data_IF_205202021224
#
_entry.id   IF_205202021224
#
_cell.length_a   1.000
_cell.length_b   1.000
_cell.length_c   1.000
_cell.angle_alpha   90.00
_cell.angle_beta   90.00
_cell.angle_gamma   90.00
#
_symmetry.space_group_name_H-M   'P 1'
#
loop_
_entity.id
_entity.type
_entity.pdbx_description
1 polymer ?
#
# COMPACT_ATOMS: atom_id res chain seq x y z
N UNK A 1 -15.58 17.33 -5.27
CA UNK A 1 -14.70 16.76 -4.49
C UNK A 1 -13.53 17.61 -4.22
N UNK A 2 -12.69 17.63 -2.64
CA UNK A 2 -12.17 18.98 -2.30
C UNK A 2 -10.30 17.88 -2.81
N UNK A 3 -9.46 19.04 -3.26
CA UNK A 3 -8.35 18.53 -3.29
C UNK A 3 -7.43 17.36 -2.69
N UNK A 4 -7.98 17.94 -1.60
CA UNK A 4 -7.33 16.86 -0.54
C UNK A 4 -8.35 15.32 -0.31
N UNK A 5 -9.04 15.06 -0.56
CA UNK A 5 -9.81 14.09 -1.04
C UNK A 5 -9.68 13.63 -2.14
N UNK A 6 -9.43 14.04 -3.36
CA UNK A 6 -8.35 13.78 -4.75
C UNK A 6 -7.23 12.79 -4.69
N UNK A 7 -6.16 13.58 -3.38
CA UNK A 7 -4.91 13.24 -3.13
C UNK A 7 -5.37 11.78 -2.28
N UNK A 8 -6.19 11.97 -1.73
CA UNK A 8 -5.81 10.28 -0.31
C UNK A 8 -6.16 9.61 -1.40
N UNK A 9 -7.10 9.76 -2.23
CA UNK A 9 -7.49 8.70 -2.74
C UNK A 9 -6.78 8.26 -3.87
N UNK A 10 -5.67 8.99 -4.29
CA UNK A 10 -4.46 8.69 -5.68
C UNK A 10 -3.34 8.08 -4.79
N UNK A 11 -3.51 8.28 -3.08
CA UNK A 11 -2.43 7.33 -2.51
C UNK A 11 -3.20 6.14 -2.23
N UNK A 12 -3.99 6.15 -1.93
CA UNK A 12 -5.03 4.57 -1.75
C UNK A 12 -4.77 3.64 -2.79
N UNK A 13 -5.05 4.58 -4.42
CA UNK A 13 -5.22 3.44 -5.32
C UNK A 13 -3.31 2.81 -5.46
N UNK A 14 -2.17 4.12 -5.31
CA UNK A 14 -0.96 3.65 -5.74
C UNK A 14 -0.56 2.83 -4.75
N UNK A 15 -0.83 2.85 -3.56
CA UNK A 15 -0.68 1.56 -2.15
C UNK A 15 -1.43 0.08 -2.78
N UNK A 16 -2.43 0.29 -3.18
CA UNK A 16 -2.62 -0.58 -3.94
C UNK A 16 -1.78 -1.41 -5.15
N UNK A 17 -1.41 -0.40 -5.65
CA UNK A 17 -0.98 -1.22 -7.26
C UNK A 17 0.45 -1.96 -6.35
N UNK A 18 1.32 -1.23 -5.65
CA UNK A 18 2.69 -1.50 -5.38
C UNK A 18 2.54 -2.72 -4.02
N UNK A 19 1.46 -2.35 -3.23
CA UNK A 19 1.06 -3.62 -2.43
C UNK A 19 0.36 -5.05 -2.75
N UNK A 20 -0.44 -5.22 -4.09
CA UNK A 20 -0.23 -6.43 -4.66
C UNK A 20 1.22 -6.60 -5.63
N UNK A 21 2.01 -5.73 -5.38
CA UNK A 21 3.48 -6.12 -5.93
C UNK A 21 3.87 -6.90 -5.54
N UNK A 22 3.83 -7.01 -3.91
CA UNK A 22 4.87 -7.59 -2.94
C UNK A 22 4.94 -9.44 -3.82
N UNK A 23 5.84 -9.81 -3.25
CA UNK A 23 5.81 -11.21 -3.45
C UNK A 23 6.62 -12.38 -2.31
N UNK A 24 5.98 -13.51 -2.65
CA UNK A 24 6.13 -14.14 -0.93
C UNK A 24 7.47 -15.73 -1.87
N UNK A 25 8.54 -15.26 -1.89
CA UNK A 25 9.45 -16.33 -2.10
C UNK A 25 8.78 -18.14 -1.38
N UNK A 26 8.09 -17.90 -0.05
CA UNK A 26 7.86 -19.22 -0.41
C UNK A 26 6.27 -19.85 -0.87
N UNK A 27 5.62 -18.60 -1.13
CA UNK A 27 4.61 -19.42 -2.10
C UNK A 27 5.14 -20.46 -3.39
N UNK A 28 4.81 -21.61 -3.73
CA UNK A 28 5.43 -22.14 -4.56
C UNK A 28 4.72 -22.32 -5.89
N UNK A 29 5.01 -21.26 -6.38
CA UNK A 29 4.28 -20.96 -7.69
C UNK A 29 4.20 -21.98 -8.90
N UNK A 30 4.86 -22.71 -8.44
CA UNK A 30 5.25 -24.13 -9.47
C UNK A 30 5.28 -25.75 -8.75
N UNK A 31 3.79 -26.20 -9.44
CA UNK A 31 3.56 -27.76 -8.88
C UNK A 31 4.49 -28.45 -9.49
N UNK A 32 4.60 -29.87 -9.63
CA UNK A 32 5.31 -31.01 -9.84
C UNK A 32 5.16 -31.23 -11.59
N UNK A 33 6.25 -31.32 -12.23
CA UNK A 33 6.21 -30.76 -13.68
C UNK A 33 6.47 -29.49 -14.65
N UNK A 34 6.66 -28.37 -13.38
CA UNK A 34 6.88 -27.10 -13.50
C UNK A 34 5.92 -26.37 -14.22
N UNK A 35 4.72 -26.65 -13.91
CA UNK A 35 3.18 -26.01 -14.02
C UNK A 35 3.19 -24.87 -13.41
N UNK A 36 2.67 -23.68 -13.99
CA UNK A 36 2.48 -22.32 -13.21
C UNK A 36 1.06 -22.62 -12.56
N UNK A 37 1.26 -22.79 -11.20
CA UNK A 37 0.21 -22.70 -10.28
C UNK A 37 -0.15 -21.67 -9.78
N UNK A 38 0.68 -20.06 -10.02
CA UNK A 38 0.36 -19.10 -9.53
C UNK A 38 -0.87 -18.02 -9.48
N UNK A 39 -1.83 -18.56 -10.27
CA UNK A 39 -2.95 -17.98 -10.58
C UNK A 39 -3.78 -18.13 -9.36
N UNK A 40 -4.20 -16.19 -9.03
CA UNK A 40 -5.09 -16.59 -7.46
C UNK A 40 -3.59 -16.78 -6.84
N UNK A 41 -2.46 -16.67 -6.37
CA UNK A 41 -2.01 -15.99 -5.40
C UNK A 41 -1.06 -14.95 -5.45
N UNK A 42 -1.69 -14.20 -5.96
CA UNK A 42 -1.61 -12.69 -5.83
C UNK A 42 -1.54 -12.13 -4.40
N UNK A 43 0.29 -11.66 -3.97
CA UNK A 43 0.15 -11.22 -2.53
C UNK A 43 0.31 -10.19 -2.20
N UNK A 44 -1.14 -9.89 -1.98
CA UNK A 44 -0.95 -8.05 -1.50
C UNK A 44 -0.53 -8.04 0.28
N UNK A 45 0.70 -7.55 0.19
CA UNK A 45 1.02 -7.43 1.69
C UNK A 45 0.07 -6.47 2.51
N UNK A 46 -0.70 -6.99 3.30
CA UNK A 46 -1.08 -6.13 4.41
C UNK A 46 -0.44 -4.77 5.14
N UNK A 47 -1.22 -4.22 4.70
CA UNK A 47 -0.74 -2.62 5.49
C UNK A 47 -1.55 -2.77 6.66
N UNK A 48 -0.58 -2.35 7.29
CA UNK A 48 -0.83 -2.56 9.33
C UNK A 48 -1.17 -0.50 9.39
N UNK A 49 -2.47 -0.62 10.03
CA UNK A 49 -2.45 0.70 10.51
C UNK A 49 -3.26 0.90 11.91
N UNK A 50 -2.30 2.06 12.37
CA UNK A 50 -2.53 2.07 14.05
C UNK A 50 -4.12 3.10 14.21
N UNK A 51 -5.12 2.54 14.75
CA UNK A 51 -6.28 3.42 15.08
C UNK A 51 -5.72 4.56 16.22
N UNK A 52 -6.60 5.52 16.56
CA UNK A 52 -6.47 6.50 18.11
C UNK A 52 -5.80 6.16 19.11
N UNK A 53 -6.78 4.86 19.05
CA UNK A 53 -6.92 4.13 20.70
C UNK A 53 -5.79 3.28 20.50
N UNK A 54 -4.41 2.94 19.85
CA UNK A 54 -3.31 2.23 19.86
C UNK A 54 -3.63 1.22 19.04
N UNK A 55 -5.00 0.16 18.69
CA UNK A 55 -5.00 -0.37 18.50
C UNK A 55 -4.89 -0.71 16.96
N UNK A 56 -3.46 -1.64 16.40
CA UNK A 56 -3.13 -2.20 15.44
C UNK A 56 -3.62 -2.96 14.36
N UNK A 57 -4.09 -2.62 13.47
CA UNK A 57 -5.67 -3.16 12.49
C UNK A 57 -4.54 -3.89 11.18
N UNK A 58 -4.46 -4.95 10.73
CA UNK A 58 -3.81 -5.30 9.38
C UNK A 58 -5.10 -5.62 8.35
N UNK A 59 -4.85 -4.31 7.14
CA UNK A 59 -5.92 -4.71 6.07
C UNK A 59 -5.24 -5.17 5.03
N UNK A 60 -6.01 -6.07 4.48
CA UNK A 60 -6.32 -6.44 3.03
C UNK A 60 -6.11 -5.14 2.10
N UNK A 61 -7.59 -4.68 2.61
CA UNK A 61 -8.05 -3.62 1.58
C UNK A 61 -8.18 -1.74 2.47
N UNK A 62 -7.58 -1.08 2.31
CA UNK A 62 -7.90 0.31 2.14
C UNK A 62 -8.87 1.15 1.99
N UNK A 63 -9.90 1.22 3.30
CA UNK A 63 -11.28 1.78 3.06
C UNK A 63 -11.30 3.35 2.83
N UNK A 64 -11.84 4.41 1.78
CA UNK A 64 -11.52 5.71 1.71
C UNK A 64 -11.99 6.27 3.23
N UNK A 65 -12.95 5.65 4.40
CA UNK A 65 -13.65 5.93 5.08
C UNK A 65 -12.22 6.20 6.11
N UNK A 66 -11.11 5.55 6.42
CA UNK A 66 -9.74 5.52 7.27
C UNK A 66 -9.27 7.39 7.00
N UNK A 67 -9.00 8.00 7.98
CA UNK A 67 -8.20 9.20 8.18
C UNK A 67 -7.49 9.57 6.98
N UNK A 68 -6.88 9.89 6.75
CA UNK A 68 -5.69 10.75 6.03
C UNK A 68 -4.60 10.27 6.93
N UNK A 69 -4.74 11.22 8.33
CA UNK A 69 -3.77 11.27 9.71
C UNK A 69 -3.44 9.71 9.82
N UNK A 70 -4.30 9.43 10.04
CA UNK A 70 -4.11 7.65 10.06
C UNK A 70 -3.69 6.32 9.38
N UNK A 71 -3.67 6.95 7.83
CA UNK A 71 -3.26 6.54 6.67
C UNK A 71 -1.33 6.87 6.43
N UNK A 72 -1.19 8.09 7.26
CA UNK A 72 -0.01 8.52 6.71
C UNK A 72 1.30 7.99 7.70
N UNK A 73 0.57 7.39 8.94
CA UNK A 73 1.42 6.28 10.30
C UNK A 73 1.20 4.71 9.62
N UNK A 74 0.63 4.68 8.57
CA UNK A 74 0.60 3.43 8.18
C UNK A 74 1.72 2.92 7.26
N UNK A 75 2.00 0.99 7.54
CA UNK A 75 3.23 0.92 7.37
C UNK A 75 3.15 -1.11 7.05
N UNK A 76 3.90 -1.00 5.44
CA UNK A 76 4.10 -2.64 5.85
C UNK A 76 5.12 -2.73 6.65
N UNK A 77 5.00 -4.01 7.49
CA UNK A 77 5.97 -4.76 7.74
C UNK A 77 6.53 -5.75 7.88
N UNK A 78 8.04 -5.10 6.86
CA UNK A 78 9.23 -6.50 6.39
C UNK A 78 9.73 -7.61 7.49
N UNK A 79 9.12 -7.92 8.28
CA UNK A 79 9.90 -8.89 9.49
C UNK A 79 10.36 -7.36 10.75
N UNK A 80 11.93 -6.95 11.42
CA UNK A 80 12.03 -5.92 11.99
C UNK A 80 11.73 -4.53 11.42
N UNK A 81 11.67 -4.30 10.04
CA UNK A 81 11.91 -3.18 9.19
C UNK A 81 10.13 -2.70 8.70
N UNK A 82 9.85 -1.69 8.80
CA UNK A 82 8.41 -0.86 8.68
C UNK A 82 8.75 0.25 7.36
N UNK A 83 8.19 -0.14 6.30
CA UNK A 83 7.57 0.64 5.11
C UNK A 83 6.95 1.67 6.03
N UNK A 84 6.75 3.13 5.76
CA UNK A 84 6.12 3.79 5.85
C UNK A 84 5.48 4.33 4.08
N UNK A 85 4.29 3.42 3.79
CA UNK A 85 3.99 3.34 1.94
C UNK A 85 3.60 4.40 1.81
N UNK A 86 2.65 4.92 2.37
CA UNK A 86 1.66 6.19 2.41
C UNK A 86 2.42 7.26 2.54
N UNK A 87 3.24 8.02 3.40
CA UNK A 87 3.75 8.61 3.36
C UNK A 87 4.91 8.90 2.32
N UNK A 88 5.92 7.75 1.94
CA UNK A 88 6.55 7.77 0.76
C UNK A 88 5.61 7.87 -0.39
N UNK A 89 4.63 7.42 -0.89
CA UNK A 89 3.82 8.19 -1.66
C UNK A 89 4.02 9.45 -1.67
N UNK A 90 3.23 9.94 -0.49
CA UNK A 90 3.00 11.46 -0.30
C UNK A 90 4.32 12.54 -0.88
N UNK A 91 5.77 11.68 -0.85
CA UNK A 91 6.43 12.47 -1.19
C UNK A 91 6.96 12.53 -2.35
N UNK A 92 6.49 11.07 -3.26
CA UNK A 92 6.79 10.62 -4.73
C UNK A 92 5.85 12.21 -5.33
N UNK A 93 4.65 11.70 -4.85
CA UNK A 93 3.53 12.66 -5.70
C UNK A 93 4.22 13.96 -5.47
N UNK A 94 4.33 14.56 -4.24
CA UNK A 94 5.57 16.14 -4.13
C UNK A 94 6.16 16.30 -4.95
N UNK A 95 7.08 15.51 -5.48
CA UNK A 95 8.58 15.23 -6.29
C UNK A 95 7.96 15.39 -7.49
N UNK A 96 6.74 14.80 -8.36
CA UNK A 96 6.15 14.98 -9.33
C UNK A 96 5.68 16.04 -9.40
N UNK A 97 4.91 16.80 -8.71
CA UNK A 97 4.27 18.13 -8.76
C UNK A 97 5.05 19.12 -8.76
N UNK A 98 6.31 19.04 -7.86
CA UNK A 98 7.05 20.62 -7.90
C UNK A 98 8.04 19.90 -8.93
N UNK A 99 8.77 19.50 -9.58
CA UNK A 99 10.01 18.79 -10.51
C UNK A 99 9.16 18.84 -11.68
N UNK A 100 8.09 18.03 -12.02
CA UNK A 100 7.52 17.73 -13.09
C UNK A 100 6.27 18.30 -13.73
N UNK A 101 5.95 19.92 -12.77
CA UNK A 101 4.47 20.38 -12.59
C UNK A 101 2.80 19.18 -13.05
N UNK A 102 3.20 18.04 -12.46
CA UNK A 102 1.84 17.16 -12.13
C UNK A 102 1.20 17.84 -11.91
N UNK A 103 0.12 17.66 -12.40
CA UNK A 103 -1.44 18.08 -11.62
C UNK A 103 -2.24 17.13 -11.54
N UNK A 104 -2.89 17.08 -10.26
CA UNK A 104 -4.23 16.10 -9.87
C UNK A 104 -5.11 16.57 -9.88
#
# INVERSE_FOLDING_TARGET
>A
MTKSNKRKRLLIELEQIIGSSCYNGNIKNYGPWGHFEGEGREFRYPLVTVSKSGERQRTKCVKPTIPLAQLRGAYYAFGANQLHIIRALEQVLNHLETKYKFKL
#
